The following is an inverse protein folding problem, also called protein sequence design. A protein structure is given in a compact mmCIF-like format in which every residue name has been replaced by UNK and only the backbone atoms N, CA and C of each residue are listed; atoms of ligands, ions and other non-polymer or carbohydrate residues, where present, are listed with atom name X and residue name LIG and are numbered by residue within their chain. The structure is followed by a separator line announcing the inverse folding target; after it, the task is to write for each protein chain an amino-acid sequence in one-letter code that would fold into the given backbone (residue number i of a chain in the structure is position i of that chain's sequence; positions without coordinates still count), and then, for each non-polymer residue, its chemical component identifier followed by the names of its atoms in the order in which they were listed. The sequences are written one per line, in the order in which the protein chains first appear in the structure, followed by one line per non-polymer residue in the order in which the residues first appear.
data_IF_825583227175
#
_entry.id   IF_825583227175
#
_cell.length_a   1.000
_cell.length_b   1.000
_cell.length_c   1.000
_cell.angle_alpha   90.00
_cell.angle_beta   90.00
_cell.angle_gamma   90.00
#
_symmetry.space_group_name_H-M   'P 1'
#
loop_
_entity.id
_entity.type
_entity.pdbx_description
1 polymer ?
#
# COMPACT_ATOMS: atom_id res chain seq x y z
N UNK A 1 19.57 13.74 18.04
CA UNK A 1 19.22 12.51 17.15
C UNK A 1 20.48 12.48 15.97
N UNK A 2 20.78 11.43 16.09
CA UNK A 2 21.56 10.44 15.30
C UNK A 2 20.67 10.08 14.49
N UNK A 3 21.37 9.33 13.38
CA UNK A 3 20.82 8.79 12.02
C UNK A 3 19.64 7.73 12.45
N UNK A 4 20.30 6.83 13.35
CA UNK A 4 19.86 5.53 14.23
C UNK A 4 18.50 6.09 14.42
N UNK A 5 18.72 7.03 15.82
CA UNK A 5 17.38 7.21 16.15
C UNK A 5 16.10 7.80 15.19
N UNK A 6 16.28 8.58 14.01
CA UNK A 6 15.76 8.92 13.55
C UNK A 6 14.62 7.87 12.83
N UNK A 7 15.93 6.75 11.86
CA UNK A 7 15.20 5.69 11.50
C UNK A 7 14.45 5.01 12.72
N UNK A 8 14.55 4.55 14.00
CA UNK A 8 13.80 3.82 14.37
C UNK A 8 12.37 4.15 14.52
N UNK A 9 12.36 5.30 14.78
CA UNK A 9 11.10 6.45 14.86
C UNK A 9 10.25 6.06 13.56
N UNK A 10 11.18 6.51 12.81
CA UNK A 10 10.25 5.89 11.11
C UNK A 10 9.72 5.11 11.19
N UNK A 11 10.53 3.96 11.63
CA UNK A 11 10.34 1.81 11.58
C UNK A 11 9.39 1.72 12.28
N UNK A 12 9.16 2.53 13.31
CA UNK A 12 7.88 2.12 14.36
C UNK A 12 6.75 2.54 13.98
N UNK A 13 6.57 3.82 13.70
CA UNK A 13 5.44 4.61 12.87
C UNK A 13 4.89 4.26 11.75
N UNK A 14 5.87 3.45 10.71
CA UNK A 14 5.43 2.90 9.67
C UNK A 14 4.73 1.70 10.19
N UNK A 15 5.80 1.04 11.01
CA UNK A 15 5.29 -0.47 11.29
C UNK A 15 3.95 -0.18 11.86
N UNK A 16 3.48 0.24 12.61
CA UNK A 16 2.27 0.55 13.68
C UNK A 16 1.51 1.32 13.09
N UNK A 17 1.88 2.02 12.23
CA UNK A 17 0.74 3.47 11.39
C UNK A 17 0.64 4.20 12.18
N UNK A 18 1.61 4.32 13.08
CA UNK A 18 1.39 5.77 14.07
C UNK A 18 1.89 6.94 13.06
N UNK A 19 1.21 8.53 13.77
CA UNK A 19 2.27 9.40 13.78
C UNK A 19 2.08 10.30 15.23
N UNK A 20 3.27 10.11 15.89
CA UNK A 20 3.75 10.74 17.29
C UNK A 20 4.53 11.78 17.26
N UNK A 21 4.31 12.36 17.77
CA UNK A 21 5.04 14.23 18.20
C UNK A 21 6.75 13.52 18.35
N UNK A 22 7.56 14.60 17.77
CA UNK A 22 9.19 14.12 18.22
C UNK A 22 9.13 14.76 19.63
N UNK A 23 8.82 15.40 19.89
CA UNK A 23 8.76 15.24 21.32
C UNK A 23 8.39 14.12 22.54
N UNK A 24 7.62 13.34 21.83
CA UNK A 24 7.29 12.36 22.93
C UNK A 24 8.16 11.51 22.06
N UNK A 25 8.51 10.88 21.77
CA UNK A 25 9.97 10.53 21.36
C UNK A 25 11.41 10.74 21.68
N UNK A 26 11.48 12.19 21.85
CA UNK A 26 12.36 12.49 22.46
C UNK A 26 12.50 11.86 23.93
N UNK A 27 11.43 11.60 25.04
CA UNK A 27 11.43 11.60 26.08
C UNK A 27 12.18 10.11 25.83
N UNK A 28 11.67 9.44 25.45
CA UNK A 28 12.49 8.00 25.41
C UNK A 28 13.91 7.49 25.09
N UNK A 29 13.98 6.88 26.10
CA UNK A 29 15.28 6.29 26.28
C UNK A 29 15.55 4.90 26.18
N UNK A 30 14.49 3.77 26.26
CA UNK A 30 14.37 2.16 26.25
C UNK A 30 13.21 1.84 25.13
N UNK A 31 13.20 0.45 24.86
CA UNK A 31 12.51 -0.34 24.30
C UNK A 31 11.40 -0.25 25.37
N UNK A 32 11.33 -0.68 26.28
CA UNK A 32 10.27 -0.53 27.11
C UNK A 32 9.34 0.84 27.24
N UNK A 33 10.07 2.37 27.32
CA UNK A 33 9.01 3.23 27.29
C UNK A 33 8.93 3.86 25.77
N UNK A 34 9.45 2.68 24.88
CA UNK A 34 8.87 2.77 23.49
C UNK A 34 7.31 1.82 23.19
N UNK A 35 7.46 0.87 23.99
CA UNK A 35 6.68 0.09 23.81
C UNK A 35 5.15 0.53 24.47
N UNK A 36 5.59 0.92 25.88
CA UNK A 36 4.33 2.31 26.27
C UNK A 36 4.15 3.22 25.64
N UNK A 37 4.65 3.83 25.23
CA UNK A 37 4.38 5.04 24.39
C UNK A 37 3.61 4.79 23.13
N UNK A 38 3.64 3.70 22.27
CA UNK A 38 2.92 2.83 21.19
C UNK A 38 1.60 2.11 22.15
N UNK A 39 1.78 1.16 23.39
CA UNK A 39 0.76 1.38 23.62
C UNK A 39 -0.67 1.97 23.45
N UNK A 40 0.05 3.63 24.34
CA UNK A 40 -0.82 4.69 24.50
C UNK A 40 -1.63 4.85 23.75
N UNK A 41 -0.73 4.41 22.27
CA UNK A 41 -1.44 4.82 21.05
C UNK A 41 -2.08 4.51 19.99
N UNK A 42 -2.82 3.27 20.80
CA UNK A 42 -3.20 1.63 19.95
C UNK A 42 -4.33 1.18 20.88
N UNK A 43 -5.13 0.80 20.42
CA UNK A 43 -6.12 -0.60 20.94
C UNK A 43 -5.22 -1.53 21.02
N UNK A 44 -5.28 -1.99 22.68
CA UNK A 44 -4.68 -3.33 22.78
C UNK A 44 -5.50 -3.99 22.83
N UNK A 45 -5.70 -5.90 22.40
CA UNK A 45 -6.30 -6.56 22.37
C UNK A 45 -5.47 -8.35 23.28
N UNK A 46 -5.58 -8.34 24.05
CA UNK A 46 -5.08 -9.89 24.76
C UNK A 46 -4.84 -10.89 23.19
N UNK A 47 -5.64 -11.09 22.65
CA UNK A 47 -5.93 -12.28 21.61
C UNK A 47 -6.73 -11.38 20.44
N UNK A 48 -5.89 -10.97 19.36
CA UNK A 48 -6.10 -9.99 18.47
C UNK A 48 -6.76 -11.27 17.49
N UNK A 49 -8.05 -11.28 17.02
CA UNK A 49 -8.66 -12.63 15.77
C UNK A 49 -7.22 -12.44 14.29
N UNK A 50 -6.99 -13.36 14.40
CA UNK A 50 -6.38 -13.39 12.70
C UNK A 50 -7.38 -12.26 11.88
N UNK A 51 -5.53 -11.49 11.83
CA UNK A 51 -6.08 -10.09 11.03
C UNK A 51 -6.42 -9.96 9.94
N UNK A 52 -6.50 -10.72 9.42
CA UNK A 52 -6.99 -11.61 7.87
C UNK A 52 -7.91 -11.94 7.90
N UNK A 53 -8.95 -12.48 9.32
CA UNK A 53 -10.16 -12.83 9.23
C UNK A 53 -11.09 -11.63 10.10
N UNK A 54 -10.41 -11.03 10.63
CA UNK A 54 -11.54 -9.65 10.52
C UNK A 54 -11.51 -8.60 9.68
N UNK A 55 -10.50 -8.84 9.09
CA UNK A 55 -10.21 -7.82 7.93
C UNK A 55 -11.65 -8.21 6.42
N UNK A 56 -11.52 -9.51 6.56
CA UNK A 56 -12.48 -10.25 5.70
C UNK A 56 -13.90 -9.68 6.41
N UNK A 57 -14.18 -10.00 7.27
CA UNK A 57 -15.57 -9.80 7.85
C UNK A 57 -15.88 -8.27 8.01
N UNK A 58 -15.17 -7.15 8.46
CA UNK A 58 -15.37 -6.09 7.91
C UNK A 58 -15.60 -6.07 6.58
N UNK A 59 -14.89 -6.20 5.72
CA UNK A 59 -15.27 -5.98 3.84
C UNK A 59 -16.68 -6.90 3.76
N UNK A 60 -16.64 -8.01 4.31
CA UNK A 60 -18.17 -8.49 4.29
C UNK A 60 -19.53 -7.74 4.70
N UNK A 61 -18.83 -7.13 5.69
CA UNK A 61 -20.13 -6.31 6.22
C UNK A 61 -20.65 -4.95 5.42
N UNK A 62 -19.38 -4.92 4.82
CA UNK A 62 -19.39 -3.24 4.00
C UNK A 62 -20.06 -4.15 2.88
N UNK A 63 -19.74 -4.86 2.08
CA UNK A 63 -20.44 -5.57 0.78
C UNK A 63 -21.69 -6.19 1.10
N UNK A 64 -22.38 -6.44 2.23
CA UNK A 64 -23.96 -6.77 2.37
C UNK A 64 -24.30 -5.32 2.34
N UNK A 65 -23.84 -4.35 2.96
CA UNK A 65 -24.34 -3.37 2.90
C UNK A 65 -24.63 -2.22 1.51
N UNK A 66 -23.46 -2.93 0.68
CA UNK A 66 -24.00 -2.55 -0.69
C UNK A 66 -24.56 -3.20 -2.01
N UNK A 67 -24.30 -4.63 -1.50
CA UNK A 67 -24.85 -5.19 -2.33
C UNK A 67 -26.40 -5.74 -1.74
N UNK A 68 -26.87 -5.56 -0.59
CA UNK A 68 -28.14 -6.26 -0.03
C UNK A 68 -28.53 -7.53 0.12
N UNK A 69 -27.01 -8.67 0.30
CA UNK A 69 -27.27 -9.60 -0.03
C UNK A 69 -26.73 -10.16 1.79
N UNK A 70 -26.94 -11.86 1.66
CA UNK A 70 -26.98 -11.94 3.30
C UNK A 70 -25.64 -12.74 3.52
N UNK A 71 -25.03 -12.65 5.03
CA UNK A 71 -23.70 -13.25 5.53
C UNK A 71 -23.13 -14.48 4.89
N UNK A 72 -24.37 -15.59 4.36
CA UNK A 72 -23.57 -16.57 3.38
C UNK A 72 -23.51 -16.64 2.38
N UNK A 73 -23.94 -15.37 1.35
CA UNK A 73 -23.54 -15.59 -0.01
C UNK A 73 -22.33 -14.67 -0.17
N UNK A 74 -21.59 -13.85 0.75
CA UNK A 74 -20.47 -13.48 0.58
C UNK A 74 -19.07 -14.44 1.79
N UNK A 75 -18.23 -15.16 0.04
CA UNK A 75 -17.08 -15.73 0.44
C UNK A 75 -15.73 -15.17 0.05
N UNK A 76 -14.72 -15.79 0.26
CA UNK A 76 -13.53 -15.19 0.12
C UNK A 76 -13.01 -15.22 -1.38
N UNK A 77 -14.05 -16.15 -2.13
CA UNK A 77 -13.71 -16.10 -3.82
C UNK A 77 -14.91 -15.55 -4.47
N UNK A 78 -15.58 -15.29 -4.08
CA UNK A 78 -16.94 -14.47 -4.23
C UNK A 78 -16.38 -13.42 -5.13
N UNK A 79 -16.75 -13.51 -6.77
CA UNK A 79 -16.46 -12.63 -7.71
C UNK A 79 -17.23 -11.21 -7.50
N UNK A 80 -16.02 -9.83 -7.20
CA UNK A 80 -16.75 -8.46 -7.12
C UNK A 80 -17.11 -8.16 -8.07
N UNK A 81 -17.68 -8.35 -9.02
CA UNK A 81 -18.73 -8.23 -10.55
C UNK A 81 -19.80 -9.16 -10.46
N UNK A 82 -19.87 -9.83 -9.24
CA UNK A 82 -21.27 -10.75 -8.93
C UNK A 82 -22.46 -9.81 -8.78
N UNK A 83 -22.24 -8.61 -8.58
CA UNK A 83 -23.67 -7.77 -7.90
C UNK A 83 -23.12 -6.94 -8.54
N UNK A 84 -22.47 -5.70 -9.32
CA UNK A 84 -22.25 -5.05 -9.97
C UNK A 84 -22.25 -4.63 -11.70
N UNK A 85 -23.24 -3.98 -11.90
CA UNK A 85 -23.26 -3.06 -13.34
C UNK A 85 -22.29 -2.46 -13.61
N UNK A 86 -22.11 -2.44 -15.11
CA UNK A 86 -20.92 -1.89 -15.56
C UNK A 86 -21.01 -0.51 -15.67
N UNK A 87 -22.18 -0.15 -15.74
CA UNK A 87 -21.89 1.11 -15.38
C UNK A 87 -21.98 2.07 -13.86
N UNK A 88 -22.24 1.03 -13.52
CA UNK A 88 -22.09 1.35 -11.67
C UNK A 88 -21.19 0.79 -11.32
N UNK A 89 -19.63 0.57 -12.06
CA UNK A 89 -18.44 -0.01 -10.96
C UNK A 89 -17.88 0.80 -10.68
N UNK A 90 -17.68 2.29 -11.05
CA UNK A 90 -17.12 3.75 -10.40
C UNK A 90 -18.01 3.86 -9.20
N UNK A 91 -19.00 4.26 -9.03
CA UNK A 91 -19.88 4.53 -7.59
C UNK A 91 -19.54 3.19 -6.97
N UNK A 92 -19.62 2.04 -7.43
CA UNK A 92 -19.18 1.11 -6.34
C UNK A 92 -18.13 0.88 -5.76
N UNK A 93 -16.73 1.36 -6.58
CA UNK A 93 -15.93 1.24 -6.24
C UNK A 93 -15.17 2.15 -4.83
N UNK A 94 -15.73 3.37 -5.46
CA UNK A 94 -15.78 4.66 -4.59
C UNK A 94 -16.44 4.39 -3.07
N UNK A 95 -17.76 3.72 -3.41
CA UNK A 95 -18.73 3.52 -1.95
C UNK A 95 -17.87 2.66 -1.41
N UNK A 96 -17.03 1.47 -1.73
CA UNK A 96 -16.43 0.35 -0.91
C UNK A 96 -15.29 1.03 -0.19
N UNK A 97 -14.63 1.79 -1.36
CA UNK A 97 -13.23 2.47 -0.30
C UNK A 97 -13.55 3.64 0.53
N UNK A 98 -14.44 4.41 0.46
CA UNK A 98 -15.54 4.81 1.47
C UNK A 98 -15.70 4.35 2.93
N UNK A 99 -16.90 3.47 2.68
CA UNK A 99 -17.19 2.49 3.79
C UNK A 99 -16.15 2.09 4.24
N UNK A 100 -15.01 1.24 3.79
CA UNK A 100 -14.43 0.35 4.32
C UNK A 100 -13.23 1.65 5.26
N UNK A 101 -13.04 2.31 4.97
CA UNK A 101 -11.68 3.64 5.70
C UNK A 101 -10.88 3.39 5.05
N UNK A 102 -10.27 2.64 3.82
CA UNK A 102 -9.13 2.44 3.22
C UNK A 102 -8.07 3.54 3.32
N UNK A 103 -7.03 3.88 4.13
CA UNK A 103 -5.91 4.20 3.61
C UNK A 103 -5.65 4.03 2.15
N UNK A 104 -4.89 3.19 1.77
CA UNK A 104 -4.63 2.89 0.47
C UNK A 104 -5.41 1.98 0.02
N UNK A 105 -6.07 2.32 -1.67
CA UNK A 105 -6.86 2.23 -2.59
C UNK A 105 -6.45 1.82 -4.00
N UNK A 106 -6.65 0.73 -4.74
CA UNK A 106 -6.21 1.07 -5.97
C UNK A 106 -7.01 1.54 -7.16
N UNK A 107 -6.56 2.49 -7.85
CA UNK A 107 -6.60 3.45 -8.86
C UNK A 107 -7.36 2.36 -9.89
N UNK A 108 -8.49 3.04 -9.75
CA UNK A 108 -9.24 2.49 -11.36
C UNK A 108 -8.74 2.55 -12.57
N UNK A 109 -9.40 1.50 -13.29
CA UNK A 109 -8.71 1.26 -14.51
C UNK A 109 -9.50 1.55 -15.51
N UNK A 110 -8.79 1.80 -17.02
CA UNK A 110 -9.11 1.89 -18.50
C UNK A 110 -10.19 0.58 -18.73
N UNK A 111 -11.14 0.98 -19.54
CA UNK A 111 -11.81 0.25 -20.10
C UNK A 111 -10.54 -0.51 -21.36
N UNK A 112 -11.04 -1.76 -22.10
CA UNK A 112 -9.97 -2.58 -23.07
C UNK A 112 -9.72 -1.61 -24.17
N UNK A 113 -10.42 -0.63 -24.91
CA UNK A 113 -10.75 0.12 -25.78
C UNK A 113 -9.46 1.51 -25.49
N UNK A 114 -9.87 2.05 -24.25
CA UNK A 114 -8.99 3.00 -24.06
C UNK A 114 -7.76 2.70 -23.51
N UNK A 115 -6.94 1.30 -22.94
CA UNK A 115 -5.73 0.47 -23.18
C UNK A 115 -4.87 0.56 -24.39
N UNK A 116 -6.22 0.05 -25.75
CA UNK A 116 -5.47 0.18 -26.86
C UNK A 116 -5.02 1.35 -27.61
N UNK A 117 -5.64 2.34 -27.06
CA UNK A 117 -5.32 3.68 -27.31
C UNK A 117 -4.26 4.33 -26.45
N UNK A 118 -4.50 4.35 -25.25
CA UNK A 118 -2.93 4.62 -24.40
C UNK A 118 -1.72 3.23 -25.16
N UNK A 119 -1.35 1.88 -25.32
CA UNK A 119 -0.57 1.11 -25.96
C UNK A 119 -0.20 1.35 -27.43
N UNK A 120 -1.46 1.60 -27.62
CA UNK A 120 -1.03 2.05 -29.55
C UNK A 120 -0.29 3.79 -29.59
N UNK A 121 -0.41 4.29 -28.99
CA UNK A 121 0.10 5.69 -28.54
C UNK A 121 1.52 5.47 -28.47
N UNK A 122 1.79 4.20 -27.48
CA UNK A 122 3.03 4.60 -27.07
C UNK A 122 4.08 3.80 -27.36
N UNK A 123 3.88 2.50 -28.91
CA UNK A 123 4.42 1.46 -29.53
C UNK A 123 4.70 2.25 -30.81
N UNK A 124 3.54 3.16 -31.01
CA UNK A 124 4.10 3.86 -32.60
C UNK A 124 4.99 4.73 -32.79
N UNK A 125 5.72 5.55 -31.76
CA UNK A 125 7.15 6.00 -31.95
C UNK A 125 8.30 4.66 -32.00
N UNK A 126 8.16 3.72 -31.41
CA UNK A 126 9.29 2.70 -31.41
C UNK A 126 9.10 2.19 -32.41
N UNK A 127 7.85 1.52 -33.01
CA UNK A 127 7.87 1.51 -34.49
C UNK A 127 8.57 2.30 -35.48
N UNK A 128 8.39 3.55 -35.46
CA UNK A 128 8.83 4.70 -36.71
C UNK A 128 10.12 4.93 -36.53
N UNK A 129 10.93 4.62 -34.99
CA UNK A 129 12.16 4.75 -34.93
C UNK A 129 13.00 3.95 -35.42
N UNK A 130 12.92 2.79 -35.71
CA UNK A 130 13.66 1.68 -36.19
C UNK A 130 13.23 2.15 -37.84
N UNK A 131 12.30 2.35 -38.25
CA UNK A 131 11.80 2.58 -40.20
C UNK A 131 12.42 3.97 -40.30
N UNK A 132 12.80 5.08 -39.70
CA UNK A 132 13.77 6.02 -39.95
C UNK A 132 15.26 6.25 -40.58
N UNK A 133 15.85 4.42 -39.28
CA UNK A 133 16.72 4.40 -39.69
C UNK A 133 17.35 3.74 -40.35
N UNK A 134 16.63 3.47 -41.44
CA UNK A 134 16.53 2.44 -42.68
C UNK A 134 16.64 3.96 -44.07
N UNK A 135 16.13 4.76 -43.47
CA UNK A 135 15.95 5.63 -44.75
C UNK A 135 17.21 7.17 -44.19
N UNK A 136 17.43 7.44 -43.22
CA UNK A 136 18.49 8.06 -43.01
C UNK A 136 19.57 7.35 -41.55
N UNK A 137 20.17 6.36 -42.29
CA UNK A 137 21.58 5.68 -41.16
C UNK A 137 22.46 6.69 -40.23
N UNK A 138 22.52 7.71 -41.06
CA UNK A 138 23.55 8.68 -39.98
C UNK A 138 23.02 9.39 -39.30
N UNK A 139 21.80 8.80 -38.84
CA UNK A 139 21.23 9.61 -37.30
C UNK A 139 20.65 8.73 -36.53
N UNK A 140 20.70 7.34 -36.97
CA UNK A 140 19.60 6.03 -36.49
C UNK A 140 20.06 5.93 -34.70
N UNK A 141 21.15 6.49 -33.95
CA UNK A 141 21.23 6.37 -32.97
C UNK A 141 20.16 7.49 -32.44
N UNK A 142 20.28 8.47 -32.83
CA UNK A 142 19.36 9.69 -32.25
C UNK A 142 18.67 9.95 -32.87
N UNK A 143 17.83 8.83 -33.61
CA UNK A 143 16.05 8.42 -34.17
C UNK A 143 15.68 7.25 -32.93
N UNK A 144 16.81 6.39 -32.93
CA UNK A 144 16.05 5.58 -31.85
C UNK A 144 16.09 6.16 -30.13
N UNK A 145 17.08 6.87 -29.77
CA UNK A 145 16.79 8.11 -28.50
C UNK A 145 15.77 8.85 -28.47
N UNK A 146 15.21 9.56 -29.68
CA UNK A 146 14.27 10.25 -29.52
C UNK A 146 12.73 9.55 -29.90
N UNK A 147 12.75 8.04 -30.27
CA UNK A 147 11.76 7.64 -30.40
C UNK A 147 11.57 7.08 -28.63
N UNK A 148 12.41 6.28 -27.99
CA UNK A 148 11.98 5.83 -26.35
C UNK A 148 11.62 7.27 -25.74
N UNK A 149 12.39 8.47 -26.09
CA UNK A 149 11.89 10.09 -25.46
C UNK A 149 10.58 9.72 -25.72
N UNK A 150 10.20 9.84 -26.76
CA UNK A 150 8.41 10.40 -27.24
C UNK A 150 7.86 9.04 -26.47
N UNK A 151 8.02 7.99 -27.20
CA UNK A 151 7.21 6.61 -26.12
C UNK A 151 6.45 7.00 -24.74
N UNK A 152 7.77 7.54 -23.96
CA UNK A 152 7.39 7.65 -22.40
C UNK A 152 7.09 8.83 -22.42
N UNK A 153 7.18 10.08 -23.29
CA UNK A 153 6.42 11.52 -23.26
C UNK A 153 4.86 11.14 -23.30
N UNK A 154 4.74 10.40 -24.44
CA UNK A 154 3.17 10.03 -24.85
C UNK A 154 2.57 9.15 -23.92
N UNK A 155 3.33 8.18 -23.59
CA UNK A 155 2.53 7.24 -22.48
C UNK A 155 2.17 8.36 -21.38
N UNK A 156 3.01 9.04 -20.81
CA UNK A 156 2.96 10.17 -19.50
C UNK A 156 1.70 11.25 -19.99
N UNK A 157 1.65 11.52 -21.38
CA UNK A 157 0.52 12.14 -21.27
C UNK A 157 -0.74 12.37 -21.99
N UNK A 158 -0.71 10.61 -22.49
CA UNK A 158 -1.80 10.21 -22.63
C UNK A 158 -2.63 9.71 -21.24
N UNK A 159 -1.66 9.07 -20.08
CA UNK A 159 -2.14 8.29 -19.36
C UNK A 159 -2.80 9.57 -18.19
N UNK A 160 -2.51 10.55 -18.73
CA UNK A 160 -2.63 11.78 -17.82
C UNK A 160 -3.81 12.21 -18.41
N UNK A 161 -4.52 12.26 -19.44
CA UNK A 161 -5.42 12.90 -20.82
C UNK A 161 -6.24 11.66 -20.38
N UNK A 162 -6.36 10.71 -20.30
CA UNK A 162 -7.50 9.28 -20.31
C UNK A 162 -7.77 9.28 -18.59
N UNK A 163 -6.92 9.73 -17.86
CA UNK A 163 -7.45 9.62 -16.53
C UNK A 163 -8.61 9.91 -15.84
N UNK A 164 -9.43 10.49 -16.39
CA UNK A 164 -10.49 10.99 -15.81
C UNK A 164 -11.64 9.67 -16.60
N UNK A 165 -11.40 8.81 -17.53
CA UNK A 165 -11.58 7.90 -17.92
C UNK A 165 -11.37 6.72 -17.26
N UNK A 166 -10.31 6.78 -16.54
CA UNK A 166 -10.66 5.25 -15.37
C UNK A 166 -11.73 4.61 -14.31
N UNK A 167 -12.70 4.29 -15.21
CA UNK A 167 -13.70 3.99 -14.35
C UNK A 167 -14.10 2.75 -13.82
N UNK A 168 -13.42 1.89 -14.28
CA UNK A 168 -13.46 0.33 -14.40
C UNK A 168 -12.78 -0.09 -13.05
N UNK A 169 -13.23 -1.52 -12.46
CA UNK A 169 -12.58 -2.39 -11.26
C UNK A 169 -11.17 -3.02 -12.04
N UNK A 170 -9.99 -2.75 -11.30
CA UNK A 170 -8.61 -3.58 -12.25
C UNK A 170 -8.75 -4.95 -12.57
N UNK A 171 -8.64 -5.24 -13.25
CA UNK A 171 -8.67 -6.68 -13.98
C UNK A 171 -7.64 -7.57 -12.96
N UNK A 172 -6.82 -6.97 -12.07
CA UNK A 172 -5.81 -7.95 -10.60
C UNK A 172 -6.78 -7.97 -9.47
N UNK A 173 -8.33 -7.35 -9.20
CA UNK A 173 -9.15 -7.54 -8.52
C UNK A 173 -10.12 -8.13 -8.76
N UNK A 174 -10.57 -9.61 -8.60
CA UNK A 174 -11.37 -10.31 -9.50
C UNK A 174 -12.29 -11.17 -8.43
N UNK A 175 -11.92 -11.27 -7.17
CA UNK A 175 -12.44 -11.77 -6.13
C UNK A 175 -12.56 -10.68 -4.81
N UNK A 176 -13.54 -10.91 -3.85
CA UNK A 176 -13.41 -10.81 -2.05
C UNK A 176 -12.02 -10.30 -1.60
N UNK A 177 -10.72 -11.69 -2.32
CA UNK A 177 -10.43 -11.78 -1.16
C UNK A 177 -8.68 -11.13 -1.46
N UNK A 178 -8.63 -10.73 -2.98
CA UNK A 178 -8.21 -9.42 -3.64
C UNK A 178 -8.26 -8.25 -2.85
N UNK A 179 -9.20 -8.32 -1.93
CA UNK A 179 -9.65 -6.95 -1.20
C UNK A 179 -9.22 -6.76 0.42
N UNK A 180 -8.68 -8.25 0.94
CA UNK A 180 -8.54 -8.30 2.39
C UNK A 180 -7.44 -7.00 2.73
N UNK A 181 -6.00 -7.16 2.09
CA UNK A 181 -5.22 -6.46 1.86
C UNK A 181 -5.23 -5.08 2.54
N UNK A 182 -6.43 -4.36 1.54
CA UNK A 182 -6.86 -2.90 2.13
C UNK A 182 -7.79 -2.79 3.03
N UNK A 183 -8.60 -4.07 3.51
CA UNK A 183 -9.41 -4.15 4.55
C UNK A 183 -8.10 -4.01 5.83
N UNK A 184 -7.47 -4.81 6.02
CA UNK A 184 -6.50 -4.74 6.93
C UNK A 184 -6.04 -3.03 7.21
N UNK A 185 -5.77 -2.67 6.09
CA UNK A 185 -5.43 -1.09 6.27
C UNK A 185 -5.91 0.06 6.43
N UNK A 186 -6.98 -0.54 6.35
CA UNK A 186 -8.63 0.43 7.09
C UNK A 186 -8.79 0.51 8.84
N UNK A 187 -8.16 -0.93 9.26
CA UNK A 187 -8.70 -0.89 10.37
C UNK A 187 -7.05 -0.09 11.25
N UNK A 188 -7.84 0.42 12.30
CA UNK A 188 -6.69 0.70 13.66
C UNK A 188 -6.58 -0.44 13.84
N UNK A 189 -5.20 -1.29 13.74
CA UNK A 189 -5.05 -2.75 14.10
C UNK A 189 -5.13 -2.61 15.31
N UNK A 190 -5.75 -3.62 15.81
CA UNK A 190 -5.67 -4.12 17.29
C UNK A 190 -4.35 -5.23 17.64
N UNK A 191 -3.35 -4.44 18.09
CA UNK A 191 -2.40 -4.73 18.51
C UNK A 191 -2.42 -5.63 20.22
N UNK A 192 -1.83 -6.38 20.15
CA UNK A 192 -1.77 -7.12 21.61
C UNK A 192 -0.12 -6.83 21.87
N UNK A 193 0.14 -6.26 23.06
CA UNK A 193 0.98 -6.06 23.57
C UNK A 193 2.38 -7.00 23.46
N UNK A 194 2.35 -8.11 23.21
CA UNK A 194 3.33 -9.35 22.95
C UNK A 194 3.41 -8.98 21.06
N UNK A 195 2.59 -8.64 20.25
CA UNK A 195 2.99 -8.12 19.22
C UNK A 195 3.49 -6.82 19.21
N UNK A 196 3.33 -6.11 19.91
CA UNK A 196 4.33 -4.28 20.08
C UNK A 196 5.69 -4.70 20.51
N UNK A 197 5.67 -5.71 21.46
CA UNK A 197 7.53 -6.02 22.30
C UNK A 197 7.95 -6.75 21.01
N UNK A 198 7.83 -7.33 20.05
CA UNK A 198 8.00 -8.46 19.62
C UNK A 198 8.33 -7.17 18.08
N UNK A 199 7.48 -6.56 17.61
CA UNK A 199 7.81 -5.57 16.48
C UNK A 199 8.67 -4.07 16.87
N UNK A 200 8.61 -3.82 18.38
CA UNK A 200 9.94 -2.89 19.09
C UNK A 200 11.28 -3.85 18.60
N UNK A 201 11.28 -4.95 19.32
CA UNK A 201 12.22 -5.60 19.02
C UNK A 201 13.01 -5.44 17.90
N UNK A 202 12.30 -6.34 16.91
CA UNK A 202 12.93 -6.35 15.56
C UNK A 202 13.21 -5.34 14.33
N UNK A 203 12.41 -4.31 15.13
CA UNK A 203 13.21 -2.77 14.58
C UNK A 203 14.50 -2.63 15.17
N UNK A 204 14.69 -2.75 16.46
CA UNK A 204 16.03 -2.67 17.31
C UNK A 204 17.04 -3.11 16.76
N UNK A 205 16.43 -4.35 16.81
CA UNK A 205 17.80 -5.52 16.41
C UNK A 205 18.30 -4.85 14.73
N UNK A 206 17.29 -4.87 13.76
CA UNK A 206 17.49 -4.67 12.77
C UNK A 206 18.69 -2.73 12.72
N UNK A 207 18.05 -2.35 13.23
CA UNK A 207 18.17 -0.89 12.56
C UNK A 207 19.92 -0.31 13.58
N UNK A 208 19.79 -0.99 14.63
CA UNK A 208 21.34 -1.13 15.35
C UNK A 208 22.06 -2.18 14.89
N UNK A 209 21.76 -2.87 14.08
CA UNK A 209 22.49 -4.02 13.55
C UNK A 209 22.85 -4.87 14.74
N UNK A 210 22.49 -4.95 15.87
CA UNK A 210 23.04 -5.99 17.46
C UNK A 210 22.47 -7.15 16.82
N UNK A 211 22.82 -8.20 17.43
CA UNK A 211 22.45 -9.46 17.81
C UNK A 211 21.04 -9.71 19.32
N UNK A 212 20.48 -10.75 18.81
CA UNK A 212 19.22 -11.07 19.81
C UNK A 212 19.42 -11.01 21.06
N UNK A 213 20.83 -11.56 21.79
CA UNK A 213 21.43 -11.98 22.87
C UNK A 213 22.36 -10.22 23.65
N UNK A 214 21.96 -9.66 22.66
CA UNK A 214 22.56 -8.04 23.29
C UNK A 214 21.76 -7.58 23.45
N UNK A 215 20.23 -7.78 23.24
CA UNK A 215 18.57 -6.90 22.98
C UNK A 215 18.54 -7.02 24.63
N UNK A 216 17.73 -5.73 25.58
CA UNK A 216 16.52 -5.96 26.35
C UNK A 216 16.06 -4.21 26.49
N UNK A 217 14.81 -5.17 27.33
CA UNK A 217 14.09 -4.25 26.99
C UNK A 217 14.35 -2.67 27.87
N UNK A 218 14.51 -3.34 28.73
CA UNK A 218 15.43 -2.15 29.75
C UNK A 218 16.70 -1.12 29.35
N UNK A 219 17.21 -1.74 28.42
CA UNK A 219 18.84 -1.55 28.22
C UNK A 219 17.83 0.16 27.59
N UNK A 220 19.33 0.89 27.55
CA UNK A 220 19.26 2.58 27.19
C UNK A 220 19.55 2.45 25.87
N UNK A 221 18.95 2.87 25.12
CA UNK A 221 19.11 2.95 23.44
C UNK A 221 20.63 3.37 23.02
N UNK A 222 20.93 4.95 23.41
CA UNK A 222 22.42 5.35 23.12
C UNK A 222 23.55 4.83 23.95
N UNK A 223 23.26 4.51 25.67
CA UNK A 223 24.13 4.08 26.39
C UNK A 223 24.63 2.45 26.39
N UNK A 224 23.27 1.96 26.10
CA UNK A 224 23.51 0.44 26.21
C UNK A 224 23.59 -0.40 24.66
N UNK A 225 22.89 0.36 24.34
CA UNK A 225 22.34 -0.04 22.66
C UNK A 225 23.51 0.43 21.47
N UNK A 226 23.79 1.45 21.94
CA UNK A 226 25.23 1.61 20.90
C UNK A 226 24.29 2.69 19.95
N UNK A 227 23.21 3.91 19.89
CA UNK A 227 22.37 4.26 19.36
C UNK A 227 23.42 5.56 19.19
N UNK A 228 23.24 6.05 17.96
CA UNK A 228 24.47 7.43 17.49
C UNK A 228 23.31 8.47 17.19
#
# INVERSE_FOLDING_TARGET
MGLDSVEIVMELEERFGLAISDEDWMKIATPRQAIELIEDHLTIQDDPPCQTQRAFYRLRRVLMGLWGVGRGEIELETPLRRHVRFEEERAFWQALKERLGARRWPEPDLSPRWHLVLWGGTVAPLIVGPIMTVAAPDIAVAALMAAGLAAIGVHRGLSALLRPRRIHIPTSFQTVRDLVPFAVSAEGIAWSRKQIEQGVKEVTLRVLHIEEGQYGVDLRFVEDLGMD
#
